data_IF_945496367629
#
_entry.id   IF_945496367629
#
_cell.length_a   1.000
_cell.length_b   1.000
_cell.length_c   1.000
_cell.angle_alpha   90.00
_cell.angle_beta   90.00
_cell.angle_gamma   90.00
#
_symmetry.space_group_name_H-M   'P 1'
#
loop_
_entity.id
_entity.type
_entity.pdbx_description
1 polymer ?
#
# COMPACT_ATOMS: atom_id res chain seq x y z
N UNK A 1 51.07 -11.47 -36.56
CA UNK A 1 51.13 -11.13 -34.96
C UNK A 1 50.59 -12.34 -34.55
N UNK A 2 52.09 -13.17 -33.86
CA UNK A 2 52.17 -13.76 -32.74
C UNK A 2 51.05 -13.80 -32.13
N UNK A 3 50.72 -14.81 -30.89
CA UNK A 3 49.97 -15.11 -29.39
C UNK A 3 49.37 -16.39 -29.29
N UNK A 4 49.65 -17.51 -29.82
CA UNK A 4 49.43 -18.92 -29.96
C UNK A 4 50.20 -19.56 -28.29
N UNK A 5 50.14 -18.87 -27.47
CA UNK A 5 50.72 -19.13 -26.06
C UNK A 5 50.10 -19.85 -24.73
N UNK A 6 50.17 -20.88 -25.25
CA UNK A 6 49.52 -22.51 -23.85
C UNK A 6 50.89 -22.31 -23.21
N UNK A 7 51.32 -21.38 -21.74
CA UNK A 7 51.80 -21.43 -20.76
C UNK A 7 51.43 -22.32 -20.08
N UNK A 8 51.59 -23.75 -19.97
CA UNK A 8 52.27 -24.56 -19.09
C UNK A 8 52.59 -24.38 -17.45
N UNK A 9 51.88 -24.48 -16.83
CA UNK A 9 52.36 -23.95 -15.70
C UNK A 9 51.96 -25.40 -14.95
N UNK A 10 53.21 -26.33 -14.07
CA UNK A 10 53.10 -27.26 -13.53
C UNK A 10 52.43 -27.82 -12.49
N UNK A 11 52.24 -28.67 -12.47
CA UNK A 11 51.24 -29.12 -11.04
C UNK A 11 52.90 -29.39 -10.11
N UNK A 12 52.15 -27.79 -9.34
CA UNK A 12 53.19 -28.32 -7.98
C UNK A 12 52.00 -28.22 -6.52
N UNK A 13 52.39 -30.11 -6.08
CA UNK A 13 51.58 -30.16 -5.17
C UNK A 13 52.22 -29.70 -3.95
N UNK A 14 50.95 -28.74 -3.22
CA UNK A 14 50.90 -28.62 -1.87
C UNK A 14 50.61 -26.68 -1.36
N UNK A 15 49.11 -26.26 -0.97
CA UNK A 15 49.06 -26.00 -0.73
C UNK A 15 47.70 -25.86 -0.28
N UNK A 16 47.01 -25.68 1.19
CA UNK A 16 45.39 -25.52 1.34
C UNK A 16 44.84 -24.95 0.37
N UNK A 17 43.24 -24.59 0.75
CA UNK A 17 42.50 -23.80 -0.04
C UNK A 17 41.96 -22.07 0.42
N UNK A 18 42.44 -21.41 0.18
CA UNK A 18 42.08 -19.89 -0.13
C UNK A 18 40.60 -20.28 -1.20
N UNK A 19 39.61 -19.39 -0.31
CA UNK A 19 38.04 -19.14 -0.76
C UNK A 19 38.29 -18.71 -2.56
N UNK A 20 38.27 -19.18 -3.10
CA UNK A 20 37.88 -19.14 -4.24
C UNK A 20 36.52 -17.78 -4.67
N UNK A 21 36.61 -16.83 -4.58
CA UNK A 21 35.64 -15.70 -4.55
C UNK A 21 34.84 -15.83 -5.68
N UNK A 22 33.87 -16.12 -6.13
CA UNK A 22 32.93 -15.93 -7.54
C UNK A 22 32.98 -14.71 -7.31
N UNK A 23 33.44 -14.30 -9.07
CA UNK A 23 33.10 -13.13 -9.38
C UNK A 23 31.63 -12.69 -9.40
N UNK A 24 30.65 -13.66 -9.48
CA UNK A 24 29.62 -12.95 -9.14
C UNK A 24 28.96 -12.45 -7.97
N UNK A 25 29.49 -13.27 -7.05
CA UNK A 25 29.55 -13.02 -5.51
C UNK A 25 29.81 -11.45 -5.39
N UNK A 26 31.13 -11.20 -5.79
CA UNK A 26 31.77 -9.79 -5.31
C UNK A 26 30.79 -8.76 -6.34
N UNK A 27 30.56 -8.83 -7.33
CA UNK A 27 29.15 -8.19 -8.46
C UNK A 27 27.86 -7.87 -7.39
N UNK A 28 27.24 -9.02 -6.95
CA UNK A 28 26.44 -8.87 -6.27
C UNK A 28 26.19 -8.13 -5.09
N UNK A 29 27.74 -8.82 -3.94
CA UNK A 29 27.88 -7.67 -3.07
C UNK A 29 28.24 -6.50 -3.08
N UNK A 30 28.54 -5.83 -4.29
CA UNK A 30 28.94 -4.41 -4.73
C UNK A 30 27.83 -3.77 -4.75
N UNK A 31 26.85 -4.52 -5.67
CA UNK A 31 25.56 -4.22 -6.12
C UNK A 31 24.21 -3.87 -4.78
N UNK A 32 24.53 -4.49 -3.81
CA UNK A 32 23.84 -4.80 -2.84
C UNK A 32 24.41 -3.56 -1.58
N UNK A 33 25.84 -3.50 -1.20
CA UNK A 33 26.49 -2.11 -0.89
C UNK A 33 26.12 -0.48 -1.99
N UNK A 34 26.19 -0.35 -2.69
CA UNK A 34 25.28 0.58 -3.46
C UNK A 34 23.81 0.61 -3.28
N UNK A 35 23.05 -0.12 -2.61
CA UNK A 35 21.33 0.05 -2.89
C UNK A 35 21.34 0.33 -1.26
N UNK A 36 22.12 -0.49 -0.60
CA UNK A 36 22.13 -0.37 0.85
C UNK A 36 21.82 1.01 1.53
N UNK A 37 22.52 2.44 0.78
CA UNK A 37 22.58 2.90 0.84
C UNK A 37 21.38 4.52 0.94
N UNK A 38 20.20 3.79 -0.13
CA UNK A 38 19.00 4.22 -0.96
C UNK A 38 17.66 4.01 0.05
N UNK A 39 18.12 3.19 1.08
CA UNK A 39 17.19 2.65 1.77
C UNK A 39 16.89 3.78 3.08
N UNK A 40 17.62 4.56 3.48
CA UNK A 40 17.51 5.22 4.80
C UNK A 40 16.66 7.17 4.06
N UNK A 41 16.88 7.21 3.05
CA UNK A 41 16.33 8.31 2.06
C UNK A 41 15.18 8.53 1.68
N UNK A 42 14.12 6.79 1.98
CA UNK A 42 12.91 7.33 1.49
C UNK A 42 12.33 7.26 3.43
N UNK A 43 12.30 8.53 3.85
CA UNK A 43 11.51 9.21 4.93
C UNK A 43 9.94 8.81 4.72
N UNK A 44 9.47 8.15 5.29
CA UNK A 44 7.67 8.63 5.47
C UNK A 44 7.64 10.17 5.31
N UNK A 45 6.80 10.25 4.67
CA UNK A 45 6.52 11.95 5.05
C UNK A 45 6.46 12.18 6.54
N UNK A 46 6.65 12.85 7.57
CA UNK A 46 6.49 13.19 9.04
C UNK A 46 5.84 14.07 8.41
N UNK A 47 4.54 14.64 9.49
CA UNK A 47 3.65 15.93 9.57
C UNK A 47 4.65 17.30 9.87
N UNK A 48 4.67 18.14 8.87
CA UNK A 48 5.21 19.17 9.01
C UNK A 48 4.59 20.33 9.54
N UNK A 49 4.48 20.53 11.13
CA UNK A 49 4.26 21.60 11.74
C UNK A 49 4.73 22.82 11.13
N UNK A 50 3.07 23.50 10.52
CA UNK A 50 3.45 24.87 10.01
C UNK A 50 2.91 26.10 10.31
N UNK A 51 2.68 26.84 10.59
CA UNK A 51 2.01 27.71 11.88
C UNK A 51 0.85 28.40 10.68
N UNK A 52 -0.29 28.93 11.22
CA UNK A 52 -0.74 29.42 10.60
C UNK A 52 -1.36 30.44 9.05
N UNK A 53 -2.85 30.11 8.83
CA UNK A 53 -3.42 31.31 9.04
C UNK A 53 -5.49 30.44 8.94
N UNK A 54 -6.61 31.32 9.80
CA UNK A 54 -7.30 31.19 9.24
C UNK A 54 -8.20 32.04 8.93
N UNK A 55 -8.98 32.26 7.85
CA UNK A 55 -10.10 33.05 7.17
C UNK A 55 -11.32 32.00 6.84
N UNK A 56 -12.31 32.62 7.19
CA UNK A 56 -13.82 32.40 7.01
C UNK A 56 -14.24 32.31 6.14
N UNK A 57 -14.78 31.79 5.10
CA UNK A 57 -15.46 31.64 4.14
C UNK A 57 -16.92 30.87 3.79
N UNK A 58 -17.75 30.58 4.38
CA UNK A 58 -19.14 30.21 4.13
C UNK A 58 -19.60 29.16 2.73
N UNK A 59 -20.51 27.88 3.50
CA UNK A 59 -21.88 27.58 2.58
C UNK A 59 -21.73 26.43 2.09
N UNK A 60 -22.69 25.58 2.20
CA UNK A 60 -23.28 24.54 1.12
C UNK A 60 -23.09 22.76 1.93
N UNK A 61 -24.00 22.56 2.90
CA UNK A 61 -24.53 20.90 2.64
C UNK A 61 -24.61 20.79 1.41
N UNK A 62 -24.06 19.59 1.46
CA UNK A 62 -24.27 18.14 1.02
C UNK A 62 -23.71 16.83 0.76
N UNK A 63 -24.71 15.99 1.24
CA UNK A 63 -24.41 14.75 0.95
C UNK A 63 -23.05 14.49 0.15
N UNK A 64 -22.02 13.20 0.88
CA UNK A 64 -20.89 12.88 -0.21
C UNK A 64 -21.50 11.41 -0.53
N UNK A 65 -22.34 10.80 0.46
CA UNK A 65 -22.69 9.84 0.46
C UNK A 65 -24.15 9.43 0.50
N UNK A 66 -24.93 9.78 -1.08
CA UNK A 66 -26.53 9.80 -0.85
C UNK A 66 -26.46 9.74 -2.71
N UNK A 67 -26.78 8.67 -3.36
CA UNK A 67 -27.67 8.12 -4.78
C UNK A 67 -27.13 9.10 -6.09
N UNK A 68 -26.66 8.47 -6.92
CA UNK A 68 -26.55 8.39 -8.07
C UNK A 68 -26.75 7.28 -8.96
N UNK A 69 -27.87 7.62 -10.20
CA UNK A 69 -28.30 6.07 -10.84
C UNK A 69 -27.77 4.98 -11.18
N UNK A 70 -28.21 3.83 -11.01
CA UNK A 70 -27.46 2.67 -12.59
C UNK A 70 -27.94 2.78 -13.50
N UNK A 71 -26.94 2.84 -14.03
CA UNK A 71 -26.61 2.71 -15.22
C UNK A 71 -25.09 2.82 -16.06
N UNK A 72 -24.49 1.79 -16.70
CA UNK A 72 -23.70 1.99 -17.39
C UNK A 72 -21.98 1.37 -16.47
N UNK A 73 -22.35 -0.02 -16.31
CA UNK A 73 -21.29 -0.59 -15.72
C UNK A 73 -20.14 -0.39 -16.71
N UNK A 74 -18.77 -0.66 -16.31
CA UNK A 74 -17.90 -0.68 -17.38
C UNK A 74 -17.15 -2.22 -17.37
N UNK A 75 -17.47 -2.66 -18.55
CA UNK A 75 -17.03 -4.08 -18.97
C UNK A 75 -16.04 -4.56 -18.61
N UNK A 76 -16.11 -5.44 -17.99
CA UNK A 76 -14.67 -6.36 -17.25
C UNK A 76 -14.17 -6.98 -18.23
N UNK A 77 -14.29 -6.38 -20.06
CA UNK A 77 -13.21 -7.34 -20.73
C UNK A 77 -12.42 -6.23 -22.18
N UNK A 78 -11.95 -5.60 -21.10
CA UNK A 78 -10.73 -4.24 -21.36
C UNK A 78 -9.11 -4.80 -21.26
N UNK A 79 -9.11 -6.07 -20.49
CA UNK A 79 -7.39 -6.32 -20.33
C UNK A 79 -6.96 -7.82 -21.39
N UNK A 80 -7.98 -8.02 -22.43
CA UNK A 80 -6.80 -8.18 -23.74
C UNK A 80 -7.31 -7.49 -24.62
N UNK A 81 -5.80 -7.65 -26.23
CA UNK A 81 -5.75 -7.42 -27.13
C UNK A 81 -4.99 -5.81 -27.64
N UNK A 82 -4.38 -5.37 -26.76
CA UNK A 82 -2.50 -5.23 -27.51
C UNK A 82 -1.79 -5.26 -27.79
N UNK A 83 -1.18 -5.75 -28.42
CA UNK A 83 -0.38 -6.47 -29.23
C UNK A 83 -0.68 -7.30 -30.87
N UNK A 84 -1.61 -6.88 -31.62
CA UNK A 84 -2.11 -7.40 -32.86
C UNK A 84 -1.33 -6.22 -33.71
N UNK A 85 -0.51 -5.85 -33.86
CA UNK A 85 0.19 -5.65 -35.27
C UNK A 85 -0.65 -5.97 -36.41
N UNK A 86 -1.65 -4.98 -37.17
CA UNK A 86 -2.20 -5.58 -38.21
C UNK A 86 -2.06 -4.73 -39.40
N UNK A 87 -0.91 -5.59 -40.36
CA UNK A 87 -0.30 -5.20 -41.11
C UNK A 87 -1.50 -5.26 -43.03
N UNK A 88 -2.07 -4.06 -42.99
CA UNK A 88 -3.06 -3.96 -44.35
C UNK A 88 -2.77 -4.65 -45.49
N UNK A 89 -3.15 -5.31 -46.03
CA UNK A 89 -2.39 -6.16 -47.16
C UNK A 89 -3.62 -5.70 -48.54
N UNK A 90 -3.42 -4.96 -49.20
CA UNK A 90 -3.47 -4.61 -50.40
C UNK A 90 -3.28 -5.65 -51.19
N UNK A 91 -4.30 -5.59 -52.52
CA UNK A 91 -3.96 -7.19 -53.29
C UNK A 91 -3.19 -7.27 -54.38
N UNK A 92 -2.28 -8.25 -54.91
CA UNK A 92 -1.23 -8.77 -56.15
C UNK A 92 -0.36 -8.57 -56.54
N UNK A 93 0.39 -9.30 -57.25
CA UNK A 93 0.12 -10.54 -58.24
C UNK A 93 0.48 -12.10 -57.85
N UNK A 94 0.35 -12.87 -58.53
CA UNK A 94 1.24 -14.59 -58.42
C UNK A 94 2.39 -14.72 -59.04
N UNK A 95 3.19 -14.28 -57.87
CA UNK A 95 4.64 -14.86 -57.64
C UNK A 95 5.14 -16.40 -57.46
N UNK A 96 5.22 -16.94 -58.83
CA UNK A 96 5.47 -18.19 -58.48
C UNK A 96 6.91 -18.57 -58.30
N UNK A 97 7.34 -18.31 -56.98
CA UNK A 97 8.80 -18.58 -56.24
C UNK A 97 8.90 -20.31 -56.38
N UNK A 98 8.50 -21.00 -57.39
CA UNK A 98 9.11 -22.57 -56.51
C UNK A 98 10.32 -22.52 -56.02
N UNK A 99 10.03 -22.92 -54.45
CA UNK A 99 11.59 -22.98 -53.52
C UNK A 99 11.56 -24.70 -54.16
N UNK A 100 13.33 -24.88 -54.36
CA UNK A 100 13.66 -26.20 -54.39
C UNK A 100 13.10 -26.88 -52.88
N UNK A 101 12.45 -27.82 -52.87
CA UNK A 101 12.37 -28.93 -52.04
C UNK A 101 13.72 -29.44 -51.80
N UNK A 102 14.16 -29.36 -51.10
CA UNK A 102 15.94 -30.09 -50.75
C UNK A 102 15.60 -31.20 -49.76
N UNK A 103 15.22 -31.93 -50.65
CA UNK A 103 15.20 -33.56 -50.58
C UNK A 103 15.24 -33.91 -48.99
N UNK A 104 14.28 -34.24 -48.11
CA UNK A 104 15.15 -34.57 -46.51
C UNK A 104 14.94 -36.21 -47.10
N UNK A 105 15.98 -36.84 -46.93
CA UNK A 105 16.33 -37.99 -46.84
C UNK A 105 15.36 -38.54 -45.79
N UNK A 106 15.30 -39.58 -46.26
CA UNK A 106 14.02 -40.71 -44.61
C UNK A 106 15.20 -41.37 -44.01
N UNK A 107 16.05 -40.96 -43.19
CA UNK A 107 16.87 -41.09 -42.20
C UNK A 107 15.96 -42.34 -41.50
N UNK A 108 16.21 -43.59 -41.69
CA UNK A 108 15.69 -44.91 -40.87
C UNK A 108 15.84 -44.54 -39.01
N UNK A 109 14.49 -44.32 -38.55
CA UNK A 109 14.80 -43.93 -37.09
C UNK A 109 15.30 -44.98 -36.42
N UNK A 110 16.22 -45.06 -36.25
CA UNK A 110 17.04 -45.65 -35.13
C UNK A 110 16.55 -45.33 -34.28
N UNK A 111 15.53 -46.34 -33.65
CA UNK A 111 15.81 -45.91 -31.84
C UNK A 111 16.12 -46.23 -31.32
N UNK A 112 17.53 -45.42 -31.15
CA UNK A 112 18.71 -45.22 -30.02
C UNK A 112 17.88 -45.21 -28.24
N UNK A 113 17.74 -46.36 -28.03
CA UNK A 113 17.55 -46.25 -26.68
C UNK A 113 17.97 -44.84 -25.60
N UNK A 114 17.02 -44.08 -25.20
CA UNK A 114 18.25 -42.78 -24.66
C UNK A 114 19.34 -43.79 -23.23
N UNK A 115 20.12 -42.94 -23.45
CA UNK A 115 21.43 -43.20 -22.70
C UNK A 115 20.41 -42.71 -21.08
N UNK A 116 21.27 -43.90 -20.43
CA UNK A 116 20.54 -43.73 -19.04
C UNK A 116 20.73 -42.33 -18.14
N UNK A 117 21.78 -42.07 -18.39
CA UNK A 117 22.45 -40.63 -17.71
C UNK A 117 21.30 -39.71 -18.44
N UNK A 118 20.81 -39.64 -19.37
CA UNK A 118 20.22 -38.62 -19.91
C UNK A 118 18.60 -39.10 -19.01
N UNK A 119 17.68 -40.31 -18.80
CA UNK A 119 16.89 -40.28 -18.44
C UNK A 119 17.23 -39.71 -17.05
N UNK A 120 18.25 -39.92 -16.03
CA UNK A 120 18.67 -39.64 -14.98
C UNK A 120 18.38 -37.96 -14.99
N UNK A 121 19.23 -37.48 -15.82
CA UNK A 121 18.76 -36.21 -15.89
C UNK A 121 17.59 -35.72 -16.10
N UNK A 122 16.83 -35.98 -16.89
CA UNK A 122 15.41 -35.64 -17.15
C UNK A 122 14.87 -36.04 -16.07
N UNK A 123 14.98 -36.60 -15.15
CA UNK A 123 14.35 -36.81 -13.83
C UNK A 123 14.71 -36.03 -13.00
N UNK A 124 15.36 -35.81 -12.59
CA UNK A 124 16.42 -34.57 -11.92
C UNK A 124 15.92 -32.90 -12.26
N UNK A 125 15.54 -32.88 -13.55
CA UNK A 125 15.28 -31.64 -13.89
C UNK A 125 13.68 -31.45 -13.98
N UNK A 126 12.62 -32.89 -14.31
CA UNK A 126 11.62 -32.61 -13.70
C UNK A 126 11.20 -32.38 -12.24
N UNK A 127 12.09 -33.13 -11.30
CA UNK A 127 11.49 -33.41 -10.03
C UNK A 127 12.22 -31.72 -9.56
N UNK A 128 13.56 -30.97 -9.80
CA UNK A 128 13.64 -29.63 -9.72
C UNK A 128 12.67 -29.02 -9.82
N UNK A 129 11.88 -28.55 -11.33
CA UNK A 129 10.67 -27.71 -11.51
C UNK A 129 9.60 -27.88 -10.64
N UNK A 130 9.12 -29.18 -10.74
CA UNK A 130 7.94 -29.67 -9.65
C UNK A 130 8.47 -29.10 -8.12
N UNK A 131 9.57 -28.70 -7.85
CA UNK A 131 10.25 -28.53 -5.82
C UNK A 131 9.84 -26.48 -6.43
N UNK A 132 10.33 -26.31 -7.47
CA UNK A 132 9.80 -24.52 -7.72
C UNK A 132 8.45 -24.38 -7.84
N UNK A 133 8.18 -25.24 -9.09
CA UNK A 133 6.15 -25.16 -8.76
C UNK A 133 5.49 -25.07 -7.57
N UNK A 134 5.55 -26.09 -6.64
CA UNK A 134 5.28 -26.09 -5.30
C UNK A 134 5.88 -24.56 -4.51
N UNK A 135 7.27 -24.87 -4.35
CA UNK A 135 7.16 -23.15 -3.85
C UNK A 135 6.02 -22.39 -4.26
N UNK A 136 6.23 -21.60 -5.07
CA UNK A 136 5.52 -20.53 -6.07
C UNK A 136 4.21 -20.95 -5.38
N UNK A 137 3.41 -22.23 -5.86
CA UNK A 137 2.43 -22.23 -4.57
C UNK A 137 2.16 -22.39 -3.71
N UNK A 138 2.43 -22.68 -2.65
CA UNK A 138 2.83 -22.14 -1.54
C UNK A 138 2.55 -21.03 -1.27
N UNK A 139 4.01 -20.14 -1.50
CA UNK A 139 4.26 -18.66 -2.04
C UNK A 139 2.49 -17.72 -2.09
N UNK A 140 2.13 -18.17 -2.77
CA UNK A 140 0.97 -17.33 -3.43
C UNK A 140 0.19 -17.87 -2.58
N UNK A 141 -0.15 -19.13 -1.56
CA UNK A 141 -1.34 -19.50 -0.71
C UNK A 141 -1.32 -18.56 0.35
N UNK A 142 0.19 -18.43 0.89
CA UNK A 142 0.83 -17.51 1.88
C UNK A 142 0.22 -16.07 2.09
N UNK A 143 0.59 -15.47 0.59
CA UNK A 143 0.07 -14.20 0.65
C UNK A 143 -1.00 -13.85 0.38
N UNK A 144 -1.52 -15.09 -0.56
CA UNK A 144 -3.13 -15.05 -0.05
C UNK A 144 -3.54 -15.03 0.53
N UNK A 145 -3.36 -15.64 2.14
CA UNK A 145 -3.56 -15.74 3.38
C UNK A 145 -3.36 -14.17 3.89
N UNK A 146 -1.90 -14.09 4.11
CA UNK A 146 -1.81 -12.76 5.06
C UNK A 146 -2.50 -11.82 4.10
N UNK A 147 -3.23 -11.75 2.74
CA UNK A 147 -3.92 -10.50 2.46
C UNK A 147 -5.53 -10.49 2.73
N UNK A 148 -5.85 -11.60 3.29
CA UNK A 148 -7.01 -12.04 4.02
C UNK A 148 -7.36 -11.76 5.31
N UNK A 149 -6.02 -12.30 6.33
CA UNK A 149 -5.92 -11.93 7.55
C UNK A 149 -5.69 -10.39 7.94
N UNK A 150 -4.79 -9.71 7.26
CA UNK A 150 -4.97 -8.31 7.08
C UNK A 150 -6.31 -7.47 6.55
N UNK A 151 -7.44 -8.05 6.00
CA UNK A 151 -8.47 -7.41 5.61
C UNK A 151 -9.56 -7.72 6.82
N UNK A 152 -9.19 -8.61 7.35
CA UNK A 152 -10.11 -8.91 8.51
C UNK A 152 -9.53 -8.14 10.00
N UNK A 153 -8.71 -8.35 9.89
CA UNK A 153 -7.91 -7.21 10.96
C UNK A 153 -8.15 -5.87 10.79
N UNK A 154 -8.18 -5.27 9.85
CA UNK A 154 -8.58 -4.13 9.68
C UNK A 154 -10.09 -3.82 9.70
N UNK A 155 -10.94 -5.17 9.36
CA UNK A 155 -12.66 -4.68 9.42
C UNK A 155 -12.56 -5.08 11.05
N UNK A 156 -11.84 -5.83 12.02
CA UNK A 156 -12.17 -5.66 13.25
C UNK A 156 -11.40 -4.15 13.71
N UNK A 157 -10.42 -4.02 13.79
CA UNK A 157 -10.35 -2.86 14.04
C UNK A 157 -11.28 -1.19 13.83
N UNK A 158 -11.95 -1.58 12.50
CA UNK A 158 -12.50 -0.54 12.07
C UNK A 158 -13.60 -0.75 12.82
N UNK A 159 -14.08 -2.03 13.43
CA UNK A 159 -15.53 -2.16 14.03
C UNK A 159 -15.48 -1.38 15.35
N UNK A 160 -14.41 -1.58 16.28
CA UNK A 160 -13.90 -1.24 17.41
C UNK A 160 -13.55 0.16 17.47
N UNK A 161 -13.06 1.00 16.57
CA UNK A 161 -13.16 2.67 16.47
C UNK A 161 -14.39 3.15 16.28
N UNK A 162 -15.06 2.42 15.38
CA UNK A 162 -16.58 2.84 15.31
C UNK A 162 -17.25 2.67 16.28
N UNK A 163 -17.54 1.20 17.61
CA UNK A 163 -17.69 1.21 18.29
C UNK A 163 -17.58 2.08 19.67
N UNK A 164 -16.00 2.26 20.04
CA UNK A 164 -15.24 3.28 20.51
C UNK A 164 -16.09 4.53 20.38
N UNK A 165 -16.05 5.30 19.21
CA UNK A 165 -16.74 6.49 18.94
C UNK A 165 -18.12 6.74 19.04
N UNK A 166 -19.02 5.26 18.68
CA UNK A 166 -20.27 5.21 19.31
C UNK A 166 -20.26 5.75 20.89
N UNK A 167 -19.46 5.02 21.21
CA UNK A 167 -19.64 4.56 23.02
C UNK A 167 -19.41 6.07 23.43
N UNK A 168 -18.27 6.78 23.06
CA UNK A 168 -17.56 7.52 23.24
C UNK A 168 -19.02 8.95 23.50
N UNK A 169 -19.59 9.48 22.28
CA UNK A 169 -20.62 10.25 21.87
C UNK A 169 -21.54 10.09 22.99
N UNK A 170 -21.87 8.16 23.03
CA UNK A 170 -23.04 7.93 24.17
C UNK A 170 -23.14 8.41 25.15
N UNK A 171 -21.38 8.51 25.77
CA UNK A 171 -21.34 8.74 27.45
C UNK A 171 -20.91 10.31 27.34
N UNK A 172 -20.80 10.83 26.40
CA UNK A 172 -20.78 12.60 26.33
C UNK A 172 -22.02 12.79 26.45
N UNK A 173 -22.92 12.28 25.69
CA UNK A 173 -24.25 13.00 25.86
C UNK A 173 -25.18 12.60 26.70
N UNK A 174 -24.77 11.32 27.68
CA UNK A 174 -25.50 11.35 28.93
C UNK A 174 -24.79 12.14 30.11
N UNK A 175 -23.44 12.49 29.89
CA UNK A 175 -22.99 13.77 30.44
C UNK A 175 -23.45 14.87 30.75
N UNK A 176 -23.55 15.28 28.89
CA UNK A 176 -24.27 16.60 28.93
C UNK A 176 -25.68 17.24 29.47
N UNK A 177 -26.50 15.61 29.27
CA UNK A 177 -27.74 15.39 29.63
C UNK A 177 -27.91 15.65 31.21
N UNK A 178 -26.98 14.46 31.62
CA UNK A 178 -26.82 14.82 33.22
C UNK A 178 -26.82 16.47 33.67
N UNK A 179 -25.61 17.19 32.87
CA UNK A 179 -25.14 18.14 33.69
C UNK A 179 -26.39 19.51 33.55
N UNK A 180 -27.45 19.37 32.17
CA UNK A 180 -28.69 19.63 31.90
C UNK A 180 -30.02 19.26 32.52
N UNK A 181 -30.15 18.38 33.32
CA UNK A 181 -31.18 17.68 34.08
C UNK A 181 -30.91 17.90 35.73
N UNK A 182 -29.69 17.92 36.09
CA UNK A 182 -29.37 18.30 37.47
C UNK A 182 -29.87 19.79 37.79
N UNK A 183 -31.27 20.32 37.64
CA UNK A 183 -31.83 21.80 37.84
C UNK A 183 -31.84 21.58 39.86
N UNK A 184 -30.96 21.39 40.43
CA UNK A 184 -30.87 22.32 41.62
C UNK A 184 -31.01 23.39 41.85
N UNK A 185 -32.12 24.10 42.62
CA UNK A 185 -32.43 25.58 42.88
C UNK A 185 -31.36 25.87 43.45
N UNK A 186 -30.14 26.76 42.70
CA UNK A 186 -29.33 27.62 43.73
C UNK A 186 -27.80 27.32 42.62
N UNK A 187 -27.88 26.84 41.51
CA UNK A 187 -26.69 26.53 40.57
C UNK A 187 -27.04 27.11 39.22
N UNK A 188 -27.55 27.93 39.53
CA UNK A 188 -28.49 28.71 37.61
C UNK A 188 -26.96 29.52 37.12
N UNK A 189 -26.35 30.23 38.40
CA UNK A 189 -25.46 31.09 37.92
C UNK A 189 -24.22 30.42 37.74
N UNK A 190 -24.02 28.99 38.39
CA UNK A 190 -22.98 28.37 38.05
C UNK A 190 -22.80 27.96 36.31
N UNK A 191 -24.15 27.52 36.12
CA UNK A 191 -24.43 26.72 34.67
C UNK A 191 -24.39 28.22 33.82
N UNK A 192 -24.76 28.94 34.05
CA UNK A 192 -25.01 30.39 32.54
C UNK A 192 -23.07 30.17 32.97
N UNK A 193 -22.16 30.51 33.65
CA UNK A 193 -20.90 30.60 33.52
C UNK A 193 -19.94 29.76 32.91
N UNK A 194 -20.64 28.20 32.96
CA UNK A 194 -20.30 26.93 32.09
C UNK A 194 -20.61 27.23 30.60
N UNK A 195 -21.79 27.50 30.45
CA UNK A 195 -21.86 28.01 29.11
C UNK A 195 -21.30 29.14 28.28
N UNK A 196 -21.09 30.66 29.40
CA UNK A 196 -20.62 31.69 28.73
C UNK A 196 -18.85 31.51 28.49
N UNK A 197 -18.51 31.71 27.18
CA UNK A 197 -17.57 32.03 26.82
C UNK A 197 -16.94 33.09 27.49
N UNK A 198 -15.44 32.67 28.21
CA UNK A 198 -14.95 34.08 29.45
C UNK A 198 -13.19 33.86 27.98
N UNK A 199 -12.92 33.52 27.38
CA UNK A 199 -11.92 33.84 26.36
C UNK A 199 -11.76 35.23 25.43
N UNK A 200 -11.36 35.92 25.98
CA UNK A 200 -11.44 37.62 25.14
C UNK A 200 -10.85 37.33 23.62
N UNK A 201 -10.56 36.25 23.47
CA UNK A 201 -9.21 35.83 21.87
C UNK A 201 -10.22 35.37 21.41
N UNK A 202 -11.88 34.63 21.71
CA UNK A 202 -12.35 33.86 20.68
C UNK A 202 -13.73 34.88 21.02
N UNK A 203 -13.97 36.10 21.19
CA UNK A 203 -14.66 37.11 20.73
C UNK A 203 -14.96 37.35 19.28
N UNK A 204 -15.84 36.54 18.46
CA UNK A 204 -15.99 36.90 17.42
C UNK A 204 -17.20 38.39 16.88
N UNK A 205 -17.75 38.70 18.26
CA UNK A 205 -18.10 39.54 17.88
C UNK A 205 -17.90 41.42 17.93
N UNK A 206 -18.24 41.79 17.01
CA UNK A 206 -18.40 43.28 17.14
C UNK A 206 -19.21 44.12 18.27
N UNK A 207 -19.53 43.78 19.07
CA UNK A 207 -20.26 44.58 20.19
C UNK A 207 -19.31 44.39 21.55
N UNK A 208 -18.57 45.08 21.97
CA UNK A 208 -18.18 44.76 23.11
C UNK A 208 -18.75 43.95 24.71
N UNK A 209 -18.52 42.70 24.92
CA UNK A 209 -19.45 41.99 25.84
C UNK A 209 -18.47 41.70 27.33
N UNK A 210 -17.61 42.51 27.25
CA UNK A 210 -16.55 42.85 28.44
C UNK A 210 -17.21 42.76 29.54
N UNK A 211 -18.09 43.71 29.83
CA UNK A 211 -18.94 44.53 31.00
C UNK A 211 -19.98 43.34 31.20
N UNK A 212 -20.96 42.78 30.21
CA UNK A 212 -21.91 41.78 30.74
C UNK A 212 -20.62 40.19 31.13
N UNK A 213 -19.67 39.83 30.86
CA UNK A 213 -18.63 38.74 31.53
C UNK A 213 -18.47 39.20 32.60
N UNK A 214 -17.79 40.44 32.80
CA UNK A 214 -17.91 40.53 34.10
C UNK A 214 -18.84 40.57 35.16
N UNK A 215 -20.21 41.12 35.05
CA UNK A 215 -21.52 40.56 35.85
C UNK A 215 -21.45 39.91 36.00
N UNK A 216 -21.69 38.74 34.90
CA UNK A 216 -22.02 37.13 34.92
C UNK A 216 -21.06 36.40 36.19
N UNK A 217 -20.05 36.86 35.85
CA UNK A 217 -18.75 36.58 37.11
C UNK A 217 -18.94 36.80 38.74
N UNK A 218 -19.63 37.78 38.54
CA UNK A 218 -19.34 38.31 40.01
C UNK A 218 -20.69 37.93 40.39
N UNK A 219 -22.08 38.05 39.66
CA UNK A 219 -22.96 37.37 40.03
C UNK A 219 -22.96 35.67 40.56
N UNK A 220 -21.87 35.11 39.51
CA UNK A 220 -21.27 33.20 40.13
C UNK A 220 -21.15 33.64 41.90
N UNK A 221 -20.16 34.42 42.17
CA UNK A 221 -18.97 34.92 43.13
C UNK A 221 -20.00 35.05 44.29
N UNK A 222 -21.25 35.82 43.93
CA UNK A 222 -21.85 36.63 45.30
C UNK A 222 -23.40 36.86 44.22
N UNK A 223 -23.96 35.45 44.59
CA UNK A 223 -25.72 35.08 44.02
C UNK A 223 -26.18 36.00 44.82
N UNK A 224 -27.01 36.88 44.36
CA UNK A 224 -28.13 37.15 44.73
C UNK A 224 -28.84 37.04 45.91
N UNK A 225 -28.74 37.44 46.81
CA UNK A 225 -29.79 37.13 48.08
C UNK A 225 -31.53 36.80 47.42
N UNK A 226 -32.23 35.77 47.67
CA UNK A 226 -33.57 35.62 47.41
C UNK A 226 -34.28 36.41 48.30
N UNK A 227 -34.97 37.52 47.56
CA UNK A 227 -36.02 38.14 47.97
C UNK A 227 -37.69 37.62 48.46
#
# INVERSE_FOLDING_TARGET
>A
MDGFGDSFVPLVEGSAPAAEVDPAAEFLAREQDQLAGLGDDILPATLGQGQSTVASGLGGEADLFGCAPVNGGPDLESFEMLGGDEVAQDPAPPVTTSEPDLARSPIPHVVREDPEKIKIWREQQRIRLEQKDAAEEVSKIELKEKARKELEDWYKQHEEQVAKTRQANRSAEKELVADTAKMEPGTEWERITKLCNFNPKTSKSSRDISRMRSIILQVKQNPPIKA
#
